data_IF_004532884934
#
_entry.id   IF_004532884934
#
_cell.length_a   1.000
_cell.length_b   1.000
_cell.length_c   1.000
_cell.angle_alpha   90.00
_cell.angle_beta   90.00
_cell.angle_gamma   90.00
#
_symmetry.space_group_name_H-M   'P 1'
#
loop_
_entity.id
_entity.type
_entity.pdbx_description
1 polymer ?
#
# COMPACT_ATOMS: atom_id res chain seq x y z
N UNK A 1 -30.74 -26.11 -27.92
CA UNK A 1 -30.96 -24.18 -27.54
C UNK A 1 -32.27 -24.03 -28.21
N UNK A 2 -33.14 -23.08 -27.57
CA UNK A 2 -34.64 -22.38 -27.67
C UNK A 2 -34.18 -21.71 -29.01
N UNK A 3 -35.24 -21.05 -29.49
CA UNK A 3 -35.16 -20.55 -30.44
C UNK A 3 -35.14 -18.90 -30.27
N UNK A 4 -35.25 -18.55 -29.28
CA UNK A 4 -35.32 -17.62 -28.68
C UNK A 4 -33.79 -16.98 -27.80
N UNK A 5 -32.84 -17.90 -27.63
CA UNK A 5 -31.56 -17.65 -27.41
C UNK A 5 -30.91 -17.45 -28.81
N UNK A 6 -31.29 -18.11 -29.97
CA UNK A 6 -30.66 -18.12 -31.37
C UNK A 6 -31.37 -16.42 -31.65
N UNK A 7 -32.38 -16.08 -31.71
CA UNK A 7 -33.02 -14.78 -31.97
C UNK A 7 -31.85 -13.58 -31.19
N UNK A 8 -31.75 -14.01 -29.78
CA UNK A 8 -30.95 -12.75 -28.95
C UNK A 8 -29.50 -13.16 -29.79
N UNK A 9 -29.00 -14.17 -29.80
CA UNK A 9 -27.48 -13.57 -30.64
C UNK A 9 -27.45 -13.37 -31.68
N UNK A 10 -28.73 -13.20 -32.84
CA UNK A 10 -28.81 -12.65 -34.06
C UNK A 10 -28.96 -11.19 -34.09
N UNK A 11 -29.99 -10.75 -32.92
CA UNK A 11 -30.23 -9.39 -32.41
C UNK A 11 -28.82 -8.16 -32.34
N UNK A 12 -27.91 -8.58 -32.34
CA UNK A 12 -26.85 -8.21 -31.47
C UNK A 12 -25.56 -7.66 -32.21
N UNK A 13 -25.80 -7.37 -33.52
CA UNK A 13 -25.09 -7.21 -34.54
C UNK A 13 -24.79 -5.50 -34.62
N UNK A 14 -25.21 -4.51 -33.47
CA UNK A 14 -25.00 -3.67 -33.91
C UNK A 14 -23.62 -3.46 -32.74
N UNK A 15 -22.47 -2.96 -33.13
CA UNK A 15 -21.51 -2.49 -31.94
C UNK A 15 -20.90 -3.62 -31.41
N UNK A 16 -20.06 -4.49 -31.80
CA UNK A 16 -19.34 -4.65 -30.97
C UNK A 16 -18.00 -4.28 -29.90
N UNK A 17 -18.60 -3.75 -28.92
CA UNK A 17 -17.82 -2.78 -28.20
C UNK A 17 -16.17 -4.08 -27.86
N UNK A 18 -15.43 -4.23 -28.62
CA UNK A 18 -14.36 -4.74 -28.54
C UNK A 18 -13.44 -3.64 -27.96
N UNK A 19 -13.30 -4.12 -26.51
CA UNK A 19 -12.47 -3.88 -25.27
C UNK A 19 -11.31 -4.73 -25.49
N UNK A 20 -10.19 -4.36 -26.10
CA UNK A 20 -8.77 -4.93 -26.70
C UNK A 20 -8.55 -5.49 -24.88
N UNK A 21 -8.20 -6.62 -24.44
CA UNK A 21 -7.86 -7.01 -23.19
C UNK A 21 -6.47 -6.11 -22.68
N UNK A 22 -6.70 -6.05 -22.06
CA UNK A 22 -5.00 -5.01 -21.19
C UNK A 22 -4.50 -6.52 -21.01
N UNK A 23 -3.64 -6.71 -21.68
CA UNK A 23 -3.06 -8.04 -21.01
C UNK A 23 -1.25 -6.94 -21.29
N UNK A 24 -0.42 -7.73 -20.42
CA UNK A 24 1.31 -7.34 -20.35
C UNK A 24 1.65 -7.78 -21.85
N UNK A 25 2.42 -7.13 -22.79
CA UNK A 25 3.23 -7.59 -23.67
C UNK A 25 3.92 -9.10 -23.33
N UNK A 26 4.37 -8.96 -22.02
CA UNK A 26 5.28 -10.21 -22.17
C UNK A 26 4.64 -11.22 -21.76
N UNK A 27 3.35 -11.22 -20.54
CA UNK A 27 2.44 -12.37 -20.61
C UNK A 27 2.08 -12.79 -21.57
N UNK A 28 1.32 -12.40 -22.87
CA UNK A 28 1.03 -11.98 -24.06
C UNK A 28 1.82 -12.70 -24.73
N UNK A 29 3.07 -12.50 -25.28
CA UNK A 29 4.36 -13.17 -26.11
C UNK A 29 4.37 -14.95 -24.99
N UNK A 30 4.25 -15.10 -23.81
CA UNK A 30 4.72 -16.24 -23.31
C UNK A 30 3.54 -17.23 -23.49
N UNK A 31 2.14 -16.62 -23.65
CA UNK A 31 1.41 -17.07 -23.88
C UNK A 31 0.69 -17.89 -25.26
N UNK A 32 1.39 -16.60 -26.13
CA UNK A 32 1.84 -17.26 -27.82
C UNK A 32 2.75 -17.87 -28.02
N UNK A 33 3.54 -17.94 -27.53
CA UNK A 33 5.05 -18.97 -27.70
C UNK A 33 4.90 -20.50 -26.89
N UNK A 34 3.96 -20.35 -26.23
CA UNK A 34 3.74 -21.62 -25.43
C UNK A 34 2.25 -22.40 -25.37
N UNK A 35 1.60 -22.55 -26.26
CA UNK A 35 0.74 -22.67 -25.90
C UNK A 35 0.11 -24.26 -25.85
N UNK A 36 1.24 -25.09 -25.87
CA UNK A 36 1.02 -26.65 -25.78
C UNK A 36 1.22 -26.90 -23.83
N UNK A 37 2.26 -25.63 -23.83
CA UNK A 37 2.60 -26.18 -22.08
C UNK A 37 1.48 -25.40 -21.27
N UNK A 38 1.03 -24.24 -21.90
CA UNK A 38 -0.40 -24.16 -21.31
C UNK A 38 -1.34 -25.10 -21.08
N UNK A 39 -1.72 -25.78 -21.85
CA UNK A 39 -2.54 -27.02 -22.17
C UNK A 39 -1.71 -28.09 -20.71
N UNK A 40 -0.72 -28.26 -21.44
CA UNK A 40 -0.39 -29.25 -20.37
C UNK A 40 -0.42 -28.89 -18.83
N UNK A 41 -0.14 -27.38 -18.36
CA UNK A 41 0.02 -27.12 -16.92
C UNK A 41 -1.72 -27.80 -16.79
N UNK A 42 -3.17 -27.20 -17.42
CA UNK A 42 -4.08 -26.89 -17.24
C UNK A 42 -4.59 -28.87 -16.80
N UNK A 43 -4.28 -29.45 -18.27
CA UNK A 43 -4.68 -31.50 -18.15
C UNK A 43 -3.35 -31.63 -16.67
N UNK A 44 -2.89 -31.26 -16.12
CA UNK A 44 -2.26 -31.63 -14.74
C UNK A 44 -2.47 -31.24 -13.57
N UNK A 45 -3.41 -29.62 -14.04
CA UNK A 45 -3.44 -29.16 -12.44
C UNK A 45 -4.92 -28.57 -12.08
N UNK A 46 -5.52 -28.55 -13.21
CA UNK A 46 -7.16 -28.21 -13.48
C UNK A 46 -7.35 -26.90 -14.22
N UNK A 47 -8.62 -26.69 -14.19
CA UNK A 47 -9.05 -25.45 -14.46
C UNK A 47 -9.66 -24.98 -13.43
N UNK A 48 -10.00 -23.34 -12.70
CA UNK A 48 -8.99 -22.63 -13.71
C UNK A 48 -8.14 -22.53 -13.41
N UNK A 49 -6.48 -21.99 -14.29
CA UNK A 49 -5.74 -22.25 -13.89
C UNK A 49 -4.74 -20.65 -13.53
N UNK A 50 -4.17 -20.41 -12.64
CA UNK A 50 -3.46 -19.21 -12.10
C UNK A 50 -1.94 -19.02 -11.91
N UNK A 51 -1.48 -18.71 -13.45
CA UNK A 51 -0.12 -18.29 -13.78
C UNK A 51 0.70 -16.98 -13.13
N UNK A 52 1.17 -17.07 -12.41
CA UNK A 52 2.05 -15.62 -11.44
C UNK A 52 3.16 -15.58 -12.22
N UNK A 53 4.05 -14.35 -12.63
CA UNK A 53 5.12 -13.89 -13.23
C UNK A 53 5.85 -13.02 -12.34
N UNK A 54 6.92 -13.62 -11.31
CA UNK A 54 7.28 -13.14 -9.92
C UNK A 54 8.29 -11.92 -10.92
N UNK A 55 8.87 -12.21 -11.41
CA UNK A 55 9.98 -11.23 -12.53
C UNK A 55 9.46 -10.00 -13.21
N UNK A 56 8.13 -9.96 -13.26
CA UNK A 56 7.44 -8.84 -13.51
C UNK A 56 7.41 -7.57 -12.36
N UNK A 57 7.46 -7.68 -11.31
CA UNK A 57 7.89 -7.00 -10.44
C UNK A 57 9.49 -5.97 -10.41
N UNK A 58 10.65 -6.97 -11.11
CA UNK A 58 11.87 -6.35 -11.21
C UNK A 58 11.37 -4.96 -12.54
N UNK A 59 11.29 -5.48 -13.45
CA UNK A 59 10.44 -4.22 -14.80
C UNK A 59 9.43 -3.42 -13.72
N UNK A 60 8.86 -3.63 -13.06
CA UNK A 60 7.43 -2.38 -12.31
C UNK A 60 8.43 -1.54 -11.45
N UNK A 61 9.22 -1.90 -10.45
CA UNK A 61 10.30 -1.01 -9.97
C UNK A 61 11.61 -0.42 -10.61
N UNK A 62 11.82 -1.43 -11.70
CA UNK A 62 12.70 -0.32 -12.56
C UNK A 62 12.46 0.64 -13.33
N UNK A 63 11.18 0.83 -13.60
CA UNK A 63 10.01 2.09 -14.02
C UNK A 63 10.20 3.12 -12.82
N UNK A 64 9.92 2.71 -11.90
CA UNK A 64 9.28 3.41 -11.05
C UNK A 64 10.98 4.48 -10.76
N UNK A 65 12.03 3.48 -10.41
CA UNK A 65 13.39 4.30 -9.94
C UNK A 65 13.54 5.21 -11.21
N UNK A 66 13.56 4.77 -12.40
CA UNK A 66 13.27 5.76 -13.57
C UNK A 66 13.06 7.09 -13.73
N UNK A 67 11.57 6.93 -13.11
CA UNK A 67 11.09 7.91 -12.77
C UNK A 67 11.40 9.06 -11.63
N UNK A 68 11.68 8.53 -10.59
CA UNK A 68 12.51 9.13 -9.96
C UNK A 68 13.61 9.93 -9.99
N UNK A 69 14.37 8.76 -10.80
CA UNK A 69 15.60 9.57 -11.08
C UNK A 69 15.71 10.73 -12.41
N UNK A 70 14.83 10.53 -13.12
CA UNK A 70 14.47 11.43 -14.19
C UNK A 70 14.02 12.95 -13.62
N UNK A 71 13.25 12.84 -12.40
CA UNK A 71 12.19 14.22 -11.55
C UNK A 71 13.37 14.37 -10.65
N UNK A 72 14.47 13.87 -10.21
CA UNK A 72 15.58 14.12 -9.06
C UNK A 72 14.50 14.28 -7.93
N UNK A 73 13.59 12.92 -7.93
CA UNK A 73 12.78 13.03 -6.29
C UNK A 73 13.94 11.62 -5.83
N UNK A 74 13.67 11.87 -4.43
CA UNK A 74 14.32 10.96 -3.48
C UNK A 74 13.14 10.12 -2.86
N UNK A 75 12.83 8.95 -2.95
CA UNK A 75 11.87 8.30 -2.61
C UNK A 75 11.93 6.61 -2.38
N UNK A 76 11.45 5.94 -1.45
CA UNK A 76 11.23 4.58 -1.37
C UNK A 76 10.03 3.98 -1.68
N UNK A 77 10.02 3.17 -2.29
CA UNK A 77 9.34 2.03 -3.69
C UNK A 77 8.53 1.22 -2.57
N UNK A 78 7.12 0.86 -1.96
CA UNK A 78 6.33 -0.05 -1.10
C UNK A 78 5.80 -0.73 -1.82
N UNK A 79 6.04 -2.17 -1.83
CA UNK A 79 4.99 -3.08 -2.85
C UNK A 79 3.91 -3.48 -1.91
N UNK A 80 3.00 -3.36 -1.96
CA UNK A 80 1.66 -3.75 -1.18
C UNK A 80 1.34 -4.77 -1.28
N UNK A 81 1.06 -6.03 -0.76
CA UNK A 81 0.90 -7.36 -0.41
C UNK A 81 -0.87 -7.31 -0.54
N UNK A 82 -1.25 -6.37 -0.34
CA UNK A 82 -2.89 -6.81 -0.14
C UNK A 82 -3.52 -7.28 -1.79
N UNK A 83 -2.95 -6.76 -3.00
CA UNK A 83 -3.23 -7.32 -4.15
C UNK A 83 -3.63 -8.63 -4.65
N UNK A 84 -1.99 -8.88 -3.97
CA UNK A 84 -1.74 -10.32 -4.62
C UNK A 84 -0.71 -11.19 -3.47
N UNK A 85 -1.27 -11.48 -3.35
CA UNK A 85 -0.62 -12.53 -1.60
C UNK A 85 0.49 -13.80 -1.97
N UNK A 86 0.77 -14.09 -3.17
CA UNK A 86 1.40 -14.77 -3.71
C UNK A 86 3.09 -14.73 -3.03
N UNK A 87 3.19 -16.19 -2.53
CA UNK A 87 4.66 -16.10 -1.53
C UNK A 87 5.39 -15.92 -3.03
N UNK A 88 5.66 -16.44 -3.82
CA UNK A 88 6.89 -16.23 -5.06
C UNK A 88 6.91 -14.71 -5.35
N UNK A 89 5.81 -13.84 -5.66
CA UNK A 89 5.65 -12.73 -5.54
C UNK A 89 6.64 -11.95 -4.17
N UNK A 90 6.24 -12.57 -3.30
CA UNK A 90 7.06 -11.40 -1.76
C UNK A 90 8.60 -11.63 -1.93
N UNK A 91 8.75 -12.99 -2.08
CA UNK A 91 9.75 -13.26 -2.46
C UNK A 91 10.73 -12.97 -3.44
N UNK A 92 9.90 -12.90 -4.26
CA UNK A 92 11.26 -11.75 -5.62
C UNK A 92 11.25 -10.60 -4.83
N UNK A 93 10.19 -9.76 -4.25
CA UNK A 93 10.15 -8.25 -4.08
C UNK A 93 10.85 -8.01 -2.89
N UNK A 94 11.60 -9.20 -2.18
CA UNK A 94 12.21 -8.97 -0.83
C UNK A 94 13.91 -9.33 -1.37
N UNK A 95 14.28 -9.75 -2.55
CA UNK A 95 15.26 -9.67 -3.19
C UNK A 95 15.62 -8.54 -3.99
N UNK A 96 14.67 -7.53 -4.29
CA UNK A 96 14.77 -6.28 -4.45
C UNK A 96 14.79 -5.07 -3.41
N UNK A 97 15.39 -4.24 -3.79
CA UNK A 97 15.99 -3.06 -2.88
C UNK A 97 14.44 -2.09 -2.76
N UNK A 98 13.40 -2.78 -2.40
CA UNK A 98 11.96 -2.21 -2.25
C UNK A 98 11.68 -2.53 -0.78
N UNK A 99 10.82 -1.83 -0.15
CA UNK A 99 9.30 -2.30 1.13
C UNK A 99 8.63 -3.00 0.83
N UNK A 100 8.01 -3.23 1.68
CA UNK A 100 6.57 -3.91 2.21
C UNK A 100 5.81 -3.43 2.37
N UNK A 101 4.38 -3.10 2.31
CA UNK A 101 3.16 -2.69 2.82
C UNK A 101 2.27 -4.09 3.15
N UNK A 102 1.96 -4.54 4.34
CA UNK A 102 1.18 -5.14 4.85
C UNK A 102 0.09 -4.54 5.42
N UNK A 103 -1.15 -5.19 5.96
CA UNK A 103 -2.32 -4.66 6.36
C UNK A 103 -2.82 -5.94 7.15
N UNK A 104 -2.75 -7.10 7.77
CA UNK A 104 -2.59 -7.90 8.43
C UNK A 104 -1.32 -8.59 9.04
N UNK A 105 -2.00 -9.06 10.17
CA UNK A 105 -1.49 -10.24 11.04
C UNK A 105 -0.23 -11.48 9.93
N UNK A 106 -1.06 -11.92 8.99
CA UNK A 106 -1.23 -13.11 8.96
C UNK A 106 -0.26 -12.58 7.36
N UNK A 107 -0.36 -11.31 6.90
CA UNK A 107 0.55 -10.77 5.89
C UNK A 107 1.72 -10.52 6.51
N UNK A 108 1.81 -10.31 7.92
CA UNK A 108 3.13 -9.94 8.66
C UNK A 108 3.85 -11.21 8.47
N UNK A 109 3.66 -12.16 9.59
CA UNK A 109 4.09 -13.68 9.18
C UNK A 109 4.44 -14.22 7.66
N UNK A 110 3.62 -13.82 6.34
CA UNK A 110 4.33 -14.17 5.39
C UNK A 110 5.10 -13.54 5.07
N UNK A 111 5.41 -12.39 4.79
CA UNK A 111 6.31 -11.64 4.48
C UNK A 111 7.74 -11.80 5.00
N UNK A 112 8.00 -11.89 6.81
CA UNK A 112 9.26 -12.37 7.64
C UNK A 112 9.51 -13.52 7.05
N UNK A 113 8.61 -14.98 6.81
CA UNK A 113 9.10 -16.17 6.36
C UNK A 113 9.72 -15.33 5.03
N UNK A 114 9.43 -14.57 4.04
CA UNK A 114 9.92 -14.43 2.74
C UNK A 114 11.28 -13.39 3.05
N UNK A 115 11.66 -13.35 3.81
CA UNK A 115 13.07 -12.86 4.45
C UNK A 115 13.29 -11.37 4.22
N UNK A 116 11.78 -10.53 4.09
CA UNK A 116 12.10 -9.22 4.54
C UNK A 116 12.72 -8.51 5.85
N UNK A 117 13.31 -8.10 5.81
CA UNK A 117 13.86 -7.58 7.25
C UNK A 117 12.32 -6.42 7.77
N UNK A 118 12.41 -6.29 8.91
CA UNK A 118 11.73 -5.44 9.62
C UNK A 118 11.72 -4.21 9.41
N UNK A 119 12.85 -3.15 9.21
CA UNK A 119 13.01 -1.84 8.67
C UNK A 119 12.16 -1.99 7.22
N UNK A 120 12.13 -2.97 6.74
CA UNK A 120 11.35 -2.58 4.85
C UNK A 120 10.02 -3.28 4.93
N UNK A 121 9.71 -3.42 6.25
CA UNK A 121 8.31 -3.46 6.25
C UNK A 121 7.38 -2.44 7.15
N UNK A 122 6.14 -2.06 6.48
CA UNK A 122 4.90 -1.16 7.14
C UNK A 122 3.80 -1.92 7.12
N UNK A 123 3.36 -1.70 8.51
CA UNK A 123 1.70 -2.24 9.01
C UNK A 123 0.67 -0.87 8.77
N UNK A 124 0.08 -1.42 8.03
CA UNK A 124 -0.59 -0.05 7.82
C UNK A 124 -2.34 -0.97 8.05
N UNK A 125 -3.52 0.01 7.97
CA UNK A 125 -4.71 -0.47 8.34
C UNK A 125 -5.22 -0.74 9.47
N UNK A 126 -5.99 -0.49 9.89
CA UNK A 126 -6.56 -0.79 11.36
C UNK A 126 -6.08 -2.24 12.08
N UNK A 127 -5.34 -1.94 13.24
CA UNK A 127 -4.81 -3.14 13.89
C UNK A 127 -5.57 -3.60 14.84
N UNK A 128 -6.11 -4.58 15.50
CA UNK A 128 -6.28 -5.46 16.42
C UNK A 128 -5.17 -5.35 17.47
N UNK A 129 -5.75 -5.67 18.62
CA UNK A 129 -3.76 -5.57 19.63
C UNK A 129 -3.18 -6.87 18.91
N UNK A 130 -3.43 -8.21 19.07
CA UNK A 130 -2.73 -9.21 18.37
C UNK A 130 -1.56 -9.02 17.27
N UNK A 131 -2.11 -8.44 15.93
CA UNK A 131 -1.53 -7.68 14.69
C UNK A 131 -0.51 -6.52 15.23
N UNK A 132 -0.57 -5.74 16.01
CA UNK A 132 -0.43 -4.66 16.87
C UNK A 132 1.03 -4.58 17.96
N UNK A 133 0.77 -6.17 18.19
CA UNK A 133 1.73 -6.54 19.35
C UNK A 133 2.98 -7.09 18.59
N UNK A 134 2.73 -8.15 17.33
CA UNK A 134 2.90 -8.53 16.51
C UNK A 134 4.17 -7.44 16.33
N UNK A 135 3.69 -6.28 15.11
CA UNK A 135 3.98 -5.23 15.05
C UNK A 135 5.05 -4.73 16.01
N UNK A 136 5.17 -4.22 17.06
CA UNK A 136 5.67 -3.66 18.09
C UNK A 136 6.94 -4.38 18.43
N UNK A 137 6.65 -6.16 18.98
CA UNK A 137 8.02 -6.94 18.45
C UNK A 137 8.39 -7.11 17.79
N UNK A 138 7.91 -7.32 16.52
CA UNK A 138 8.92 -6.87 15.11
C UNK A 138 9.59 -5.84 14.90
N UNK A 139 9.12 -5.06 15.40
CA UNK A 139 10.14 -3.65 15.00
C UNK A 139 9.92 -2.55 13.86
N UNK A 140 8.38 -3.16 13.70
CA UNK A 140 8.57 -2.62 11.79
C UNK A 140 7.58 -1.63 11.94
N UNK A 141 7.80 -0.96 11.16
CA UNK A 141 7.30 0.65 10.63
C UNK A 141 5.73 0.58 10.96
N UNK A 142 4.94 1.04 11.93
CA UNK A 142 3.41 1.22 12.10
C UNK A 142 3.08 2.36 11.48
N UNK A 143 1.91 2.20 10.24
CA UNK A 143 1.20 3.29 10.28
C UNK A 143 -0.27 3.22 10.78
N UNK A 144 0.06 4.43 11.72
CA UNK A 144 -1.46 4.31 12.81
C UNK A 144 -2.11 4.64 11.83
N UNK A 145 -3.44 4.11 12.50
CA UNK A 145 -4.81 4.60 11.66
C UNK A 145 -5.95 5.94 12.22
N UNK A 146 -5.49 5.60 13.98
CA UNK A 146 -5.74 6.47 14.69
C UNK A 146 -4.53 6.89 16.40
N UNK A 147 -4.84 8.15 17.13
CA UNK A 147 -3.94 8.12 18.20
C UNK A 147 -3.87 7.41 19.23
N UNK A 148 -5.17 6.69 19.52
CA UNK A 148 -5.65 5.25 20.13
C UNK A 148 -4.71 4.21 19.96
N UNK A 149 -4.32 4.03 18.66
CA UNK A 149 -3.53 2.80 18.12
C UNK A 149 -2.29 2.70 18.40
N UNK A 150 -1.81 4.25 18.34
CA UNK A 150 -0.21 4.93 18.69
C UNK A 150 0.18 4.72 20.64
N UNK A 151 -0.89 4.80 21.45
CA UNK A 151 -0.75 4.75 22.24
C UNK A 151 -0.82 3.12 23.10
N UNK A 152 -2.22 2.27 22.26
CA UNK A 152 -1.53 1.01 22.51
C UNK A 152 -0.43 0.80 22.03
N UNK A 153 0.54 0.82 20.96
CA UNK A 153 1.74 0.56 20.82
C UNK A 153 2.50 1.12 21.57
N UNK A 154 2.34 1.89 22.51
CA UNK A 154 3.38 2.60 23.29
C UNK A 154 3.34 1.94 24.54
N UNK A 155 2.00 1.36 24.92
CA UNK A 155 1.86 0.28 25.86
C UNK A 155 2.09 -0.62 25.66
N UNK A 156 2.43 -1.43 24.79
CA UNK A 156 2.64 -2.98 24.17
C UNK A 156 4.20 -2.65 24.64
N UNK A 157 5.06 -1.84 24.23
CA UNK A 157 6.53 -1.73 24.13
C UNK A 157 7.20 -1.34 25.48
N UNK A 158 6.06 -0.96 26.46
CA UNK A 158 6.74 -0.47 27.48
C UNK A 158 6.36 -1.81 28.38
N UNK A 159 5.61 -2.63 28.15
CA UNK A 159 5.37 -3.81 28.74
C UNK A 159 6.40 -4.91 28.19
N UNK A 160 6.69 -4.90 26.82
CA UNK A 160 7.90 -5.93 26.44
C UNK A 160 8.96 -5.52 27.15
N UNK A 161 9.53 -4.05 27.60
CA UNK A 161 10.68 -3.56 28.02
C UNK A 161 11.78 -3.16 26.97
N UNK A 162 11.21 -3.01 25.35
CA UNK A 162 11.76 -2.61 24.37
C UNK A 162 12.34 -0.91 24.54
N UNK A 163 13.54 -0.97 24.10
CA UNK A 163 14.05 0.34 24.56
C UNK A 163 14.30 1.07 23.37
N UNK A 164 14.27 0.31 21.96
CA UNK A 164 13.86 0.75 20.57
C UNK A 164 12.59 1.99 20.56
N UNK A 165 13.09 3.02 19.58
CA UNK A 165 11.76 3.84 19.15
C UNK A 165 10.64 3.17 18.46
N UNK A 166 9.39 2.87 18.56
CA UNK A 166 8.57 2.70 17.77
C UNK A 166 9.20 3.68 16.12
N UNK A 167 8.98 3.21 15.18
CA UNK A 167 8.93 4.13 13.67
C UNK A 167 7.45 3.81 13.37
N UNK A 168 7.01 5.28 13.12
CA UNK A 168 5.59 5.56 12.89
C UNK A 168 5.31 6.43 11.66
N UNK A 169 4.20 6.34 11.38
CA UNK A 169 3.98 7.47 10.03
C UNK A 169 2.50 7.70 10.83
N UNK A 170 1.64 8.32 10.90
CA UNK A 170 0.38 8.64 10.89
C UNK A 170 -0.39 9.21 9.65
N UNK A 171 -1.49 7.88 9.73
CA UNK A 171 -2.23 8.58 8.46
C UNK A 171 -3.47 8.96 8.56
N UNK A 172 -3.44 10.21 7.85
CA UNK A 172 -4.14 11.06 7.39
C UNK A 172 -5.61 10.97 6.55
N UNK A 173 -6.93 11.47 6.81
CA UNK A 173 -7.73 11.64 6.21
C UNK A 173 -8.10 13.24 6.07
N UNK A 174 -9.62 13.26 5.70
CA UNK A 174 -10.57 14.51 5.73
C UNK A 174 -9.99 15.84 5.10
N UNK A 175 -9.02 15.18 3.84
CA UNK A 175 -8.37 16.48 3.01
C UNK A 175 -9.50 17.31 2.62
N UNK A 176 -9.38 18.88 2.76
CA UNK A 176 -10.47 19.76 2.47
C UNK A 176 -9.28 20.55 1.28
N UNK A 177 -10.45 21.13 0.16
CA UNK A 177 -10.33 21.77 -1.08
C UNK A 177 -11.42 22.77 -1.64
N UNK A 178 -11.44 24.34 -1.20
CA UNK A 178 -12.26 25.18 -2.09
C UNK A 178 -11.79 24.33 -3.18
N UNK A 179 -11.11 24.20 -4.35
CA UNK A 179 -10.44 24.00 -5.51
C UNK A 179 -11.11 22.64 -6.27
N UNK A 180 -11.19 21.44 -5.17
CA UNK A 180 -11.83 20.21 -5.38
C UNK A 180 -12.75 19.48 -4.52
N UNK A 181 -13.68 19.14 -4.84
CA UNK A 181 -14.52 18.58 -4.22
C UNK A 181 -14.40 16.62 -4.25
N UNK A 182 -13.76 16.29 -2.84
CA UNK A 182 -13.81 15.40 -2.26
C UNK A 182 -15.16 14.36 -2.18
N UNK A 183 -15.60 13.32 -3.01
CA UNK A 183 -16.60 12.42 -3.20
C UNK A 183 -16.52 10.99 -2.04
N UNK A 184 -15.22 11.31 -1.63
CA UNK A 184 -15.23 10.46 -0.83
C UNK A 184 -15.19 10.94 0.92
N UNK A 185 -16.50 10.67 1.58
CA UNK A 185 -16.61 10.92 2.46
C UNK A 185 -15.47 10.58 3.50
N UNK A 186 -15.03 11.69 4.73
CA UNK A 186 -14.24 11.93 5.41
C UNK A 186 -13.67 10.22 5.82
N UNK A 187 -12.40 10.30 5.03
CA UNK A 187 -12.39 8.68 5.30
C UNK A 187 -12.39 7.87 6.69
N UNK A 188 -12.96 6.84 6.46
CA UNK A 188 -13.20 5.36 7.58
C UNK A 188 -11.80 5.77 8.21
N UNK A 189 -10.76 5.84 7.77
CA UNK A 189 -9.61 5.85 8.31
C UNK A 189 -8.35 6.98 8.39
N UNK A 190 -7.43 6.49 9.35
CA UNK A 190 -7.41 7.66 9.86
C UNK A 190 -7.71 9.03 10.74
N UNK A 191 -6.48 9.47 10.76
CA UNK A 191 -6.20 10.88 11.72
C UNK A 191 -7.02 12.01 11.29
N UNK A 192 -8.70 12.49 10.79
CA UNK A 192 -8.43 13.95 10.61
C UNK A 192 -7.94 15.28 10.57
N UNK A 193 -7.52 15.55 9.39
CA UNK A 193 -6.57 16.57 9.49
C UNK A 193 -6.49 17.76 10.36
N UNK A 194 -8.13 18.29 10.61
CA UNK A 194 -8.60 19.59 11.67
C UNK A 194 -8.10 19.20 12.96
N UNK A 195 -7.73 17.54 13.33
CA UNK A 195 -6.78 17.19 14.52
C UNK A 195 -5.25 17.32 14.72
N UNK A 196 -4.44 18.04 13.60
CA UNK A 196 -3.34 18.32 13.41
C UNK A 196 -2.86 18.90 15.06
N UNK A 197 -3.72 19.70 15.55
CA UNK A 197 -3.05 20.16 16.88
C UNK A 197 -2.91 19.06 18.05
N UNK A 198 -3.84 18.14 17.96
CA UNK A 198 -3.97 16.91 18.55
C UNK A 198 -2.66 15.69 18.47
N UNK A 199 -2.87 15.63 17.16
CA UNK A 199 -1.54 14.92 16.35
C UNK A 199 -0.18 15.21 16.92
N UNK A 200 0.31 16.66 16.96
CA UNK A 200 1.11 17.18 17.13
C UNK A 200 1.74 17.35 18.71
N UNK A 201 0.57 17.58 19.76
CA UNK A 201 0.77 17.54 21.01
C UNK A 201 0.87 16.11 21.76
N UNK A 202 0.23 14.81 21.03
CA UNK A 202 0.50 13.68 21.34
C UNK A 202 1.90 12.67 20.95
N UNK A 203 2.52 13.56 19.34
CA UNK A 203 3.78 12.95 19.28
C UNK A 203 5.21 14.08 20.01
N UNK A 204 4.71 14.89 20.18
CA UNK A 204 5.92 15.46 21.40
C UNK A 204 5.83 14.88 22.65
N UNK A 205 4.21 14.90 23.41
CA UNK A 205 4.33 14.13 24.28
C UNK A 205 4.90 12.60 24.51
N UNK A 206 4.98 11.80 23.82
CA UNK A 206 5.93 10.73 23.57
C UNK A 206 7.19 10.26 22.29
N UNK A 207 7.92 11.89 22.25
CA UNK A 207 9.09 12.02 21.46
C UNK A 207 9.84 10.88 22.11
N UNK A 208 10.03 10.35 23.06
CA UNK A 208 11.13 9.33 24.03
C UNK A 208 10.77 7.80 23.35
N UNK A 209 9.61 7.55 23.17
CA UNK A 209 8.88 6.01 22.50
C UNK A 209 8.82 6.16 20.94
N UNK A 210 8.50 7.26 20.57
CA UNK A 210 8.07 7.18 19.25
C UNK A 210 9.53 7.74 18.11
N UNK A 211 9.45 7.36 16.91
CA UNK A 211 10.36 7.84 15.84
C UNK A 211 9.55 7.83 14.95
N UNK A 212 9.09 9.38 14.59
CA UNK A 212 8.28 9.74 13.85
C UNK A 212 8.75 9.76 12.71
N UNK A 213 8.45 9.37 11.50
CA UNK A 213 8.68 8.99 10.23
C UNK A 213 8.30 10.25 9.44
N UNK A 214 6.78 10.32 9.61
CA UNK A 214 5.63 11.49 9.43
C UNK A 214 4.40 11.05 9.05
N UNK A 215 3.28 11.68 7.83
CA UNK A 215 2.39 11.21 7.50
C UNK A 215 2.25 10.29 6.23
N UNK A 216 0.89 10.01 6.37
CA UNK A 216 0.59 8.72 5.65
C UNK A 216 -0.78 9.26 5.00
N UNK A 217 -0.92 9.09 3.66
CA UNK A 217 -2.56 8.98 3.02
C UNK A 217 -2.34 7.98 2.04
N UNK A 218 -4.06 7.71 1.90
CA UNK A 218 -4.47 6.69 0.54
C UNK A 218 -5.42 7.03 0.05
N UNK A 219 -5.34 7.58 -1.12
CA UNK A 219 -6.74 7.72 -1.90
C UNK A 219 -6.93 6.72 -3.29
N UNK A 220 -7.78 5.56 -2.83
CA UNK A 220 -7.77 4.76 -4.36
C UNK A 220 -8.55 5.22 -5.63
N UNK A 221 -9.74 6.13 -5.18
CA UNK A 221 -10.22 6.64 -6.85
C UNK A 221 -9.52 8.03 -7.09
N UNK A 222 -8.65 8.86 -6.54
CA UNK A 222 -8.81 10.41 -6.60
C UNK A 222 -8.23 10.37 -8.07
N UNK A 223 -9.05 11.73 -8.54
CA UNK A 223 -8.55 12.17 -9.47
C UNK A 223 -7.10 12.86 -9.53
N UNK A 224 -6.02 13.33 -10.66
CA UNK A 224 -5.14 13.53 -10.52
C UNK A 224 -4.98 15.29 -9.78
N UNK A 225 -5.97 15.81 -10.21
CA UNK A 225 -6.13 17.08 -9.11
C UNK A 225 -6.67 16.89 -7.55
N UNK A 226 -7.30 15.52 -7.17
CA UNK A 226 -7.75 15.21 -6.15
C UNK A 226 -6.42 14.84 -5.03
N UNK A 227 -5.28 14.23 -6.10
CA UNK A 227 -4.10 14.08 -5.66
C UNK A 227 -2.97 15.10 -5.31
N UNK A 228 -3.23 16.01 -6.03
CA UNK A 228 -2.31 17.20 -5.78
C UNK A 228 -2.56 18.02 -4.47
N UNK A 229 -3.89 18.01 -4.54
CA UNK A 229 -4.49 18.97 -3.22
C UNK A 229 -4.18 18.26 -1.97
N UNK A 230 -3.94 16.58 -1.88
CA UNK A 230 -4.22 15.77 -1.08
C UNK A 230 -2.55 15.79 -0.65
N UNK A 231 -1.87 16.07 -1.27
CA UNK A 231 -0.14 16.33 -1.48
C UNK A 231 0.07 17.87 -0.84
N UNK A 232 -0.55 19.02 -1.34
CA UNK A 232 -0.62 19.93 -0.74
C UNK A 232 -0.82 20.27 0.88
N UNK A 233 -1.85 19.74 0.88
CA UNK A 233 -2.32 19.32 2.86
C UNK A 233 -1.20 18.92 3.27
N UNK A 234 -0.83 17.78 2.52
CA UNK A 234 -0.03 17.09 3.53
C UNK A 234 1.43 17.86 3.76
N UNK A 235 1.77 18.33 3.07
CA UNK A 235 2.96 18.77 2.73
C UNK A 235 2.98 19.95 3.72
N UNK A 236 1.65 20.77 3.59
CA UNK A 236 1.30 21.98 4.85
C UNK A 236 1.79 21.42 6.47
N UNK A 237 0.91 20.14 7.02
CA UNK A 237 1.24 19.64 7.72
C UNK A 237 2.44 19.07 8.41
N UNK A 238 3.21 18.78 7.36
CA UNK A 238 4.47 18.38 7.45
C UNK A 238 5.44 19.63 7.92
N UNK A 239 5.37 20.46 7.04
CA UNK A 239 5.84 22.20 7.61
C UNK A 239 5.36 22.44 9.24
N UNK A 240 4.24 22.71 8.90
CA UNK A 240 3.73 22.39 10.41
C UNK A 240 4.23 21.60 11.18
N UNK A 241 4.50 20.50 11.38
CA UNK A 241 4.95 19.40 12.38
C UNK A 241 6.07 19.75 12.17
N UNK A 242 7.32 20.21 11.43
CA UNK A 242 8.61 20.53 11.51
C UNK A 242 8.53 22.18 12.87
N UNK A 243 7.67 22.90 12.35
CA UNK A 243 7.86 24.10 13.22
C UNK A 243 7.18 23.41 13.90
N UNK A 244 6.79 22.59 14.96
CA UNK A 244 6.45 22.58 16.36
C UNK A 244 7.66 21.31 16.55
N UNK A 245 9.21 21.67 16.32
CA UNK A 245 9.77 20.58 16.55
C UNK A 245 9.42 19.17 16.33
N UNK A 246 8.87 18.21 15.82
CA UNK A 246 8.73 17.17 14.84
C UNK A 246 10.11 16.93 14.00
N UNK A 247 10.31 15.91 13.32
CA UNK A 247 11.17 15.58 12.24
C UNK A 247 10.59 14.33 11.69
N UNK A 248 9.95 15.12 11.06
CA UNK A 248 9.48 13.86 9.97
C UNK A 248 10.47 13.73 9.12
N UNK A 249 10.23 12.54 8.11
CA UNK A 249 11.44 12.11 7.58
C UNK A 249 11.06 11.89 6.30
N UNK A 250 9.65 11.91 5.68
CA UNK A 250 9.01 11.80 4.61
C UNK A 250 7.53 11.57 4.86
N UNK A 251 7.20 11.55 3.46
CA UNK A 251 5.39 11.16 2.96
C UNK A 251 4.89 10.28 3.04
N UNK A 252 4.27 9.37 3.47
CA UNK A 252 3.70 8.18 2.17
C UNK A 252 2.84 8.62 1.37
N UNK A 253 2.31 8.54 0.20
CA UNK A 253 1.35 9.70 -0.60
C UNK A 253 0.62 8.29 -0.87
N UNK A 254 0.50 6.93 -0.48
CA UNK A 254 -0.36 5.65 -1.00
C UNK A 254 0.08 5.78 -2.25
N UNK A 255 -0.56 4.87 -2.82
CA UNK A 255 -0.58 4.53 -4.52
C UNK A 255 -1.93 3.91 -4.41
#
# INVERSE_FOLDING_TARGET
MSNAVQQIIEQDNTTKLSLPPVINPITEAFIDRNPDMIFDLVDAFGSPLNLIFPQMIDRNIAAFKEVYKKNNLSGQIYFTSKPNKSVSIMRQASTNDVNIDVSSEKALHTVLSCGFRPERIECTGPKNLDYLSLAVQQGVTINADNLTELQQAIEIKKSLGLQEKLRVFVRLSGFNSPRVKFTSQDGTFGVHVNKAPEIFAFLKANIEDLDFQGFAYYWSSASEEQRIVALENALELTSEAIEQGLNPKGLNIGG
#
